data_IF_783942897859
#
_entry.id   IF_783942897859
#
_cell.length_a   1.000
_cell.length_b   1.000
_cell.length_c   1.000
_cell.angle_alpha   90.00
_cell.angle_beta   90.00
_cell.angle_gamma   90.00
#
_symmetry.space_group_name_H-M   'P 1'
#
loop_
_entity.id
_entity.type
_entity.pdbx_description
1 polymer ?
#
# COMPACT_ATOMS: atom_id res chain seq x y z
N UNK A 1 19.05 6.52 -13.28
CA UNK A 1 18.27 7.55 -13.61
C UNK A 1 18.97 8.96 -14.22
N UNK A 2 19.31 9.38 -13.42
CA UNK A 2 19.79 10.89 -12.96
C UNK A 2 21.03 11.31 -14.09
N UNK A 3 21.95 9.91 -14.02
CA UNK A 3 22.73 10.52 -14.95
C UNK A 3 23.24 9.86 -16.23
N UNK A 4 22.07 8.57 -16.56
CA UNK A 4 21.52 8.14 -17.97
C UNK A 4 21.25 9.37 -18.72
N UNK A 5 19.81 10.06 -18.30
CA UNK A 5 19.06 10.60 -18.95
C UNK A 5 19.00 12.05 -18.62
N UNK A 6 19.75 12.87 -19.62
CA UNK A 6 20.18 14.00 -19.04
C UNK A 6 18.90 15.16 -19.28
N UNK A 7 18.48 15.65 -18.16
CA UNK A 7 17.35 16.92 -17.47
C UNK A 7 16.38 16.06 -17.49
N UNK A 8 16.60 14.53 -16.95
CA UNK A 8 15.06 13.81 -16.20
C UNK A 8 14.41 14.95 -14.97
N UNK A 9 13.23 14.83 -14.44
CA UNK A 9 13.33 14.90 -13.08
C UNK A 9 12.80 13.55 -12.71
N UNK A 10 13.07 13.50 -11.17
CA UNK A 10 12.93 12.70 -10.28
C UNK A 10 12.14 13.23 -8.77
N UNK A 11 11.31 12.40 -8.44
CA UNK A 11 10.68 12.25 -6.86
C UNK A 11 11.00 10.87 -6.31
N UNK A 12 11.87 11.43 -5.01
CA UNK A 12 11.72 10.58 -4.34
C UNK A 12 11.13 10.92 -2.86
N UNK A 13 10.24 10.23 -2.26
CA UNK A 13 9.20 10.25 -1.39
C UNK A 13 9.23 9.34 -0.55
N UNK A 14 9.06 9.63 0.72
CA UNK A 14 8.93 9.15 1.99
C UNK A 14 8.03 9.92 2.78
N UNK A 15 7.32 8.83 3.72
CA UNK A 15 6.34 9.67 4.67
C UNK A 15 6.65 10.53 5.70
N UNK A 16 8.44 10.08 6.30
CA UNK A 16 8.80 11.22 7.22
C UNK A 16 9.61 12.12 6.70
N UNK A 17 9.96 13.18 6.51
CA UNK A 17 10.86 13.56 6.52
C UNK A 17 12.50 13.47 6.48
N UNK A 18 12.79 13.50 8.69
CA UNK A 18 13.76 12.35 8.91
C UNK A 18 14.25 11.73 8.52
N UNK A 19 13.34 10.81 8.34
CA UNK A 19 13.60 9.24 7.82
C UNK A 19 14.25 9.43 6.18
N UNK A 20 13.59 10.03 5.44
CA UNK A 20 13.87 10.53 4.27
C UNK A 20 15.23 11.44 4.27
N UNK A 21 16.15 12.01 4.69
CA UNK A 21 16.97 12.77 5.21
C UNK A 21 18.41 11.35 5.77
N UNK A 22 17.83 10.79 6.60
CA UNK A 22 19.02 10.16 7.22
C UNK A 22 19.23 9.02 6.64
N UNK A 23 18.18 8.33 5.55
CA UNK A 23 18.25 7.53 4.86
C UNK A 23 18.81 7.81 3.25
N UNK A 24 18.02 8.32 3.06
CA UNK A 24 18.25 8.36 1.26
C UNK A 24 19.42 10.24 1.29
N UNK A 25 18.87 11.47 1.67
CA UNK A 25 19.57 12.59 1.56
C UNK A 25 21.21 12.16 1.28
N UNK A 26 21.14 12.02 3.27
CA UNK A 26 22.57 12.09 3.57
C UNK A 26 23.59 10.89 2.60
N UNK A 27 23.37 10.15 2.47
CA UNK A 27 23.87 8.88 1.36
C UNK A 27 23.76 9.49 0.05
N UNK A 28 23.03 10.07 -0.32
CA UNK A 28 23.52 10.33 -1.75
C UNK A 28 23.94 11.25 -1.78
N UNK A 29 24.37 12.29 -0.27
CA UNK A 29 25.41 13.54 -0.60
C UNK A 29 26.83 13.04 -0.80
N UNK A 30 27.17 11.56 -0.07
CA UNK A 30 28.17 11.37 0.02
C UNK A 30 28.26 10.16 -0.83
N UNK A 31 27.55 9.88 -2.24
CA UNK A 31 27.87 9.24 -3.08
C UNK A 31 27.93 9.84 -4.34
N UNK A 32 27.57 10.81 -4.35
CA UNK A 32 27.76 12.21 -5.42
C UNK A 32 28.80 13.11 -5.39
N UNK A 33 29.81 13.11 -6.15
CA UNK A 33 30.83 13.87 -6.01
C UNK A 33 30.36 15.61 -6.48
N UNK A 34 30.92 16.55 -5.97
CA UNK A 34 30.52 17.73 -5.98
C UNK A 34 30.25 18.72 -7.72
N UNK A 35 31.48 17.92 -8.83
CA UNK A 35 31.45 17.93 -10.10
C UNK A 35 30.54 17.26 -10.45
N UNK A 36 29.22 16.59 -9.97
CA UNK A 36 28.47 15.46 -10.69
C UNK A 36 27.06 16.27 -10.69
N UNK A 37 26.78 16.43 -8.73
CA UNK A 37 25.60 17.02 -8.38
C UNK A 37 25.81 17.88 -7.20
N UNK A 38 24.98 18.28 -6.81
CA UNK A 38 24.85 19.10 -5.82
C UNK A 38 23.76 19.22 -4.98
N UNK A 39 23.57 19.25 -3.89
CA UNK A 39 22.05 19.30 -2.94
C UNK A 39 21.49 21.33 -2.46
N UNK A 40 20.95 21.19 -2.76
CA UNK A 40 19.75 22.34 -2.23
C UNK A 40 18.98 22.38 -0.73
N UNK A 41 19.36 22.43 -0.10
CA UNK A 41 18.47 21.83 1.12
C UNK A 41 17.50 22.89 1.27
N UNK A 42 17.54 24.05 0.74
CA UNK A 42 16.48 24.89 1.08
C UNK A 42 14.82 24.42 0.14
N UNK A 43 15.44 23.65 -0.91
CA UNK A 43 14.85 23.67 -1.89
C UNK A 43 14.46 21.96 -1.84
N UNK A 44 15.30 21.61 -0.80
CA UNK A 44 15.27 19.84 -0.89
C UNK A 44 15.48 19.18 -2.34
N UNK A 45 16.14 19.69 -2.90
CA UNK A 45 17.00 19.53 -4.02
C UNK A 45 18.09 19.22 -4.65
N UNK A 46 18.44 17.82 -4.98
CA UNK A 46 19.55 17.43 -5.82
C UNK A 46 19.31 18.21 -7.53
N UNK A 47 20.51 18.90 -7.89
CA UNK A 47 20.64 19.29 -9.46
C UNK A 47 22.19 18.47 -9.95
N UNK A 48 22.06 18.15 -11.36
CA UNK A 48 23.42 17.70 -11.63
C UNK A 48 23.69 18.09 -12.87
N UNK A 49 24.69 18.39 -13.28
CA UNK A 49 25.70 19.23 -14.46
C UNK A 49 24.91 19.36 -15.70
N UNK A 50 24.16 17.76 -15.47
CA UNK A 50 23.29 17.36 -17.32
C UNK A 50 22.24 18.01 -17.21
N UNK A 51 21.57 18.50 -16.18
CA UNK A 51 20.15 19.24 -16.18
C UNK A 51 19.07 18.43 -15.52
N UNK A 52 19.87 17.02 -14.97
CA UNK A 52 19.05 16.24 -14.14
C UNK A 52 18.24 16.71 -12.44
N UNK A 53 17.36 16.59 -12.30
CA UNK A 53 17.17 16.90 -11.43
C UNK A 53 16.18 16.16 -10.38
N UNK A 54 16.44 15.70 -9.11
CA UNK A 54 15.62 14.69 -7.82
C UNK A 54 15.63 15.73 -6.48
N UNK A 55 14.15 15.90 -6.81
CA UNK A 55 13.13 16.31 -5.74
C UNK A 55 13.07 15.53 -4.58
N UNK A 56 13.56 15.64 -3.23
CA UNK A 56 13.02 15.21 -2.02
C UNK A 56 11.85 15.67 -1.31
N UNK A 57 10.77 14.68 -1.16
CA UNK A 57 9.74 15.22 -0.70
C UNK A 57 9.02 14.06 0.65
N UNK A 58 8.44 14.68 1.39
CA UNK A 58 7.86 13.66 2.62
C UNK A 58 6.04 13.83 2.27
N UNK A 59 5.08 12.96 2.26
CA UNK A 59 3.92 12.54 1.87
C UNK A 59 3.44 12.44 3.21
N UNK A 60 3.34 13.35 4.12
CA UNK A 60 2.20 12.79 5.75
C UNK A 60 0.54 13.05 5.34
N UNK A 61 -0.23 12.89 6.51
CA UNK A 61 -1.77 13.05 6.21
C UNK A 61 -2.33 14.59 6.29
N UNK A 62 -3.18 14.72 4.93
CA UNK A 62 -3.11 15.81 4.66
C UNK A 62 -2.04 16.94 3.22
N UNK A 63 -0.84 16.41 3.21
CA UNK A 63 -0.28 16.79 2.15
C UNK A 63 -0.21 16.60 0.66
N UNK A 64 -1.81 16.56 0.36
CA UNK A 64 -2.30 15.75 -0.93
C UNK A 64 -2.19 17.42 -1.48
N UNK A 65 -2.11 18.38 -1.31
CA UNK A 65 -2.37 20.09 -2.23
C UNK A 65 -0.69 19.99 -2.54
N UNK A 66 0.17 19.71 -2.07
CA UNK A 66 1.58 19.85 -1.81
C UNK A 66 2.34 19.31 -3.12
N UNK A 67 1.65 18.23 -3.89
CA UNK A 67 2.07 17.46 -5.15
C UNK A 67 1.25 17.92 -6.62
N UNK A 68 -0.23 18.42 -5.81
CA UNK A 68 -0.94 18.66 -7.17
C UNK A 68 -0.35 19.40 -8.06
N UNK A 69 -0.20 19.48 -9.76
CA UNK A 69 0.42 20.54 -10.16
C UNK A 69 1.87 20.38 -10.87
N UNK A 70 2.56 19.37 -9.68
CA UNK A 70 3.87 18.87 -9.98
C UNK A 70 3.60 17.70 -11.82
N UNK A 71 5.34 17.85 -11.73
CA UNK A 71 5.16 16.91 -13.12
C UNK A 71 6.74 16.12 -13.16
N UNK A 72 6.83 14.83 -12.69
CA UNK A 72 8.20 14.31 -12.82
C UNK A 72 7.78 12.73 -14.06
N UNK A 73 8.71 12.71 -14.53
CA UNK A 73 9.48 11.14 -15.08
C UNK A 73 9.89 10.17 -14.58
N UNK A 74 10.09 10.39 -13.28
CA UNK A 74 10.14 8.86 -12.36
C UNK A 74 9.86 9.68 -11.17
N UNK A 75 9.33 8.57 -10.20
CA UNK A 75 8.97 8.82 -8.78
C UNK A 75 9.13 7.59 -7.63
N UNK A 76 10.01 7.62 -7.43
CA UNK A 76 10.44 6.00 -5.76
C UNK A 76 9.68 7.01 -4.84
N UNK A 77 8.52 5.69 -4.33
CA UNK A 77 8.05 5.83 -3.14
C UNK A 77 8.40 4.80 -2.42
N UNK A 78 9.05 5.22 -1.26
CA UNK A 78 10.09 4.51 -0.56
C UNK A 78 8.99 3.95 1.03
N UNK A 79 8.98 2.93 1.34
CA UNK A 79 8.20 2.25 2.43
C UNK A 79 6.68 2.58 1.78
N UNK A 80 6.43 2.20 0.70
CA UNK A 80 5.16 2.35 0.31
C UNK A 80 4.01 1.52 1.34
N UNK A 81 4.12 0.99 1.90
CA UNK A 81 3.15 0.64 2.58
C UNK A 81 2.48 1.48 4.09
N UNK A 82 3.85 2.41 4.38
CA UNK A 82 2.87 3.57 4.78
C UNK A 82 2.30 4.75 4.37
N UNK A 83 1.89 4.59 2.94
CA UNK A 83 0.76 5.36 2.42
C UNK A 83 -0.39 4.57 2.11
N UNK A 84 -1.64 5.59 1.73
CA UNK A 84 -2.56 5.40 1.32
C UNK A 84 -2.67 4.78 0.31
N UNK A 85 -3.42 4.39 -0.97
CA UNK A 85 -4.14 4.18 -2.24
C UNK A 85 -4.22 5.47 -2.83
N UNK A 86 -4.96 6.13 -2.07
CA UNK A 86 -5.06 7.75 -2.10
C UNK A 86 -3.90 8.48 -2.70
N UNK A 87 -3.31 8.32 -1.52
CA UNK A 87 -1.63 8.86 -1.87
C UNK A 87 -0.87 8.63 -3.26
N UNK A 88 -0.62 7.47 -3.15
CA UNK A 88 -0.25 6.46 -4.74
C UNK A 88 -0.94 6.93 -5.56
N UNK A 89 -2.15 7.15 -5.66
CA UNK A 89 -3.28 7.65 -6.84
C UNK A 89 -2.10 8.83 -7.35
N UNK A 90 -2.56 10.11 -6.20
CA UNK A 90 -2.38 11.48 -6.21
C UNK A 90 -0.39 11.24 -6.90
N UNK A 91 0.23 10.45 -6.17
CA UNK A 91 1.69 10.93 -6.84
C UNK A 91 1.55 10.14 -8.02
N UNK A 92 0.72 9.37 -8.64
CA UNK A 92 0.93 8.44 -10.47
C UNK A 92 0.32 9.59 -10.95
N UNK A 93 -0.62 10.42 -10.41
CA UNK A 93 -1.05 11.59 -11.75
C UNK A 93 0.12 12.36 -11.91
N UNK A 94 1.07 12.78 -10.99
CA UNK A 94 2.10 13.12 -11.55
C UNK A 94 3.68 13.31 -12.46
N UNK A 95 2.81 11.36 -12.68
CA UNK A 95 4.01 11.03 -13.47
C UNK A 95 3.47 11.40 -15.41
N UNK A 96 3.56 12.68 -15.31
CA UNK A 96 3.06 13.56 -16.60
C UNK A 96 4.44 14.64 -17.20
N UNK A 97 4.07 15.35 -18.14
CA UNK A 97 5.29 15.81 -18.87
C UNK A 97 5.69 15.74 -20.13
N UNK A 98 6.17 16.53 -21.04
CA UNK A 98 6.29 16.73 -22.42
C UNK A 98 7.54 15.93 -22.53
N UNK A 99 8.23 15.41 -21.85
CA UNK A 99 9.69 14.93 -22.14
C UNK A 99 9.03 13.32 -22.78
N UNK A 100 10.20 12.59 -23.52
CA UNK A 100 10.63 11.40 -24.00
C UNK A 100 11.13 10.01 -23.45
N UNK A 101 11.13 10.84 -21.78
CA UNK A 101 11.77 9.31 -20.61
C UNK A 101 10.66 8.60 -20.36
N UNK A 102 10.47 7.07 -20.51
CA UNK A 102 9.85 6.48 -19.99
C UNK A 102 8.86 6.41 -18.23
N UNK A 103 8.09 6.53 -18.22
CA UNK A 103 7.40 7.01 -17.18
C UNK A 103 7.62 5.69 -16.06
N UNK A 104 7.88 5.95 -14.49
CA UNK A 104 7.69 5.25 -14.00
C UNK A 104 7.60 5.40 -12.75
N UNK A 105 7.14 4.61 -11.85
CA UNK A 105 7.09 4.84 -10.02
C UNK A 105 7.37 3.64 -9.40
N UNK A 106 8.39 3.53 -9.21
CA UNK A 106 9.37 2.42 -8.21
C UNK A 106 9.03 1.89 -6.92
N UNK A 107 8.36 1.09 -6.55
CA UNK A 107 8.10 1.55 -4.75
C UNK A 107 9.03 0.29 -4.52
N UNK A 108 9.16 0.66 -3.20
CA UNK A 108 9.74 0.02 -1.74
C UNK A 108 9.29 -0.15 -0.58
N UNK A 109 9.13 -1.76 -0.33
CA UNK A 109 8.39 -1.57 0.93
C UNK A 109 8.45 -2.94 1.39
N UNK A 110 8.27 -3.31 3.11
CA UNK A 110 8.14 -4.18 3.60
C UNK A 110 6.87 -5.13 3.77
N UNK A 111 6.08 -6.15 3.25
CA UNK A 111 4.28 -6.18 4.11
C UNK A 111 4.13 -5.98 5.67
N UNK A 112 2.63 -5.27 5.77
CA UNK A 112 2.57 -4.60 6.91
C UNK A 112 2.16 -2.71 6.69
N UNK A 113 1.99 -2.26 7.80
CA UNK A 113 1.57 -1.08 7.53
C UNK A 113 0.08 -0.49 6.59
N UNK A 114 -0.20 0.96 6.73
CA UNK A 114 -1.76 1.08 6.39
C UNK A 114 -1.73 0.72 4.94
N UNK A 115 -0.99 0.49 4.06
CA UNK A 115 -0.37 0.33 2.84
C UNK A 115 -1.10 -0.96 2.41
N UNK A 116 -1.08 -2.02 3.33
CA UNK A 116 -0.28 -3.31 2.88
C UNK A 116 -1.34 -3.91 2.01
N UNK A 117 -2.77 -3.38 2.21
CA UNK A 117 -3.74 -4.66 1.22
C UNK A 117 -4.05 -3.72 -0.08
N UNK A 118 -3.74 -2.69 -0.01
CA UNK A 118 -4.02 -2.22 -1.53
C UNK A 118 -2.61 -2.29 -2.13
N UNK A 119 -1.51 -2.45 -1.81
CA UNK A 119 0.06 -3.40 -2.47
C UNK A 119 -0.14 -4.81 -2.78
N UNK A 120 -0.59 -5.62 -1.85
CA UNK A 120 -1.28 -6.75 -1.52
C UNK A 120 -2.02 -7.14 -3.20
N UNK A 121 -3.22 -6.24 -3.08
CA UNK A 121 -4.27 -6.54 -3.92
C UNK A 121 -3.16 -6.24 -5.12
N UNK A 122 -2.92 -5.39 -5.65
CA UNK A 122 -2.37 -5.07 -6.81
C UNK A 122 -1.00 -5.20 -7.54
N UNK A 123 -0.47 -5.56 -6.49
CA UNK A 123 1.23 -5.84 -7.11
C UNK A 123 1.08 -7.48 -6.81
N UNK A 124 1.32 -8.21 -5.93
CA UNK A 124 1.18 -9.41 -5.19
C UNK A 124 0.44 -10.42 -5.25
N UNK A 125 -1.08 -10.09 -5.37
CA UNK A 125 -2.47 -10.98 -5.94
C UNK A 125 -2.79 -10.55 -7.21
N UNK A 126 -2.63 -9.53 -7.67
CA UNK A 126 -2.85 -9.04 -9.21
C UNK A 126 -4.50 -9.06 -9.06
N UNK A 127 -5.28 -8.47 -8.18
CA UNK A 127 -6.38 -8.47 -8.36
C UNK A 127 -6.83 -6.98 -8.91
N UNK A 128 -7.07 -6.65 -10.15
CA UNK A 128 -7.26 -5.39 -10.97
C UNK A 128 -8.42 -4.94 -11.04
N UNK A 129 -9.17 -3.75 -10.35
CA UNK A 129 -10.31 -3.17 -10.51
C UNK A 129 -10.57 -2.31 -12.29
N UNK A 130 -11.28 -2.19 -12.46
CA UNK A 130 -12.12 -1.59 -13.41
C UNK A 130 -10.90 -0.03 -13.78
N UNK A 131 -9.96 -0.25 -15.00
CA UNK A 131 -9.53 0.55 -15.25
C UNK A 131 -7.90 0.31 -14.76
N UNK A 132 -7.70 -0.74 -14.42
CA UNK A 132 -6.18 -1.00 -13.54
C UNK A 132 -5.84 -2.38 -14.99
N UNK A 133 -4.68 -2.39 -15.53
CA UNK A 133 -4.05 -3.30 -16.36
C UNK A 133 -3.29 -4.08 -15.59
N UNK A 134 -3.27 -5.03 -16.03
CA UNK A 134 -2.08 -6.10 -15.31
C UNK A 134 -0.81 -5.68 -15.63
N UNK A 135 -0.47 -5.72 -17.29
CA UNK A 135 0.78 -4.98 -17.66
C UNK A 135 1.25 -3.42 -16.90
N UNK A 136 0.59 -2.87 -16.72
CA UNK A 136 1.08 -1.83 -15.71
C UNK A 136 1.93 -1.60 -14.58
N UNK A 137 1.44 -3.30 -13.73
CA UNK A 137 2.15 -3.34 -12.96
C UNK A 137 3.09 -4.26 -12.44
N UNK A 138 4.20 -4.48 -11.70
CA UNK A 138 5.01 -5.68 -11.77
C UNK A 138 5.38 -5.85 -10.29
N UNK A 139 5.36 -6.49 -9.41
CA UNK A 139 5.94 -7.11 -8.53
C UNK A 139 7.36 -8.13 -8.56
N UNK A 140 8.19 -7.80 -7.50
CA UNK A 140 9.93 -7.93 -7.74
C UNK A 140 10.31 -8.61 -6.22
N UNK A 141 10.16 -9.91 -5.56
CA UNK A 141 9.62 -10.66 -4.75
C UNK A 141 11.26 -10.03 -4.47
N UNK A 142 11.64 -10.10 -2.67
CA UNK A 142 13.49 -9.61 -2.23
C UNK A 142 13.06 -10.09 -1.06
N UNK A 143 14.09 -10.69 -0.84
CA UNK A 143 14.42 -11.07 0.42
C UNK A 143 15.38 -11.11 1.16
N UNK A 144 16.16 -10.88 2.52
CA UNK A 144 17.17 -10.59 3.24
C UNK A 144 18.53 -11.80 2.40
N UNK A 145 17.97 -13.07 1.87
CA UNK A 145 19.02 -13.77 1.05
C UNK A 145 19.40 -13.68 -0.19
N UNK A 146 18.62 -12.74 -0.99
CA UNK A 146 18.89 -11.82 -2.47
C UNK A 146 20.03 -10.90 -1.83
N UNK A 147 20.12 -10.31 -0.71
CA UNK A 147 21.25 -9.10 -0.64
C UNK A 147 22.35 -10.00 0.32
N UNK A 148 23.52 -10.35 -0.07
CA UNK A 148 24.76 -11.42 -0.19
C UNK A 148 25.52 -9.88 0.85
N UNK A 149 25.74 -9.45 -0.01
CA UNK A 149 26.46 -7.90 0.44
C UNK A 149 26.28 -7.67 2.27
N UNK A 150 25.01 -7.29 2.38
CA UNK A 150 24.30 -7.42 3.74
C UNK A 150 24.68 -8.62 4.98
N UNK A 151 24.51 -9.87 4.04
CA UNK A 151 24.83 -11.21 5.11
C UNK A 151 26.35 -10.85 5.21
N UNK A 152 27.02 -10.49 3.96
CA UNK A 152 28.82 -10.28 4.44
C UNK A 152 29.05 -9.76 5.45
N UNK A 153 28.52 -8.69 5.33
CA UNK A 153 28.76 -7.26 6.58
C UNK A 153 28.35 -7.17 7.89
N UNK A 154 27.37 -8.34 8.03
CA UNK A 154 26.55 -8.21 9.01
C UNK A 154 25.78 -9.50 8.82
N UNK A 155 26.75 -11.10 9.39
CA UNK A 155 26.55 -12.38 9.10
C UNK A 155 25.41 -12.80 9.96
N UNK A 156 25.08 -11.89 11.43
CA UNK A 156 24.52 -11.82 12.45
C UNK A 156 22.95 -11.19 12.16
N UNK A 157 23.13 -10.39 11.34
CA UNK A 157 21.60 -9.88 10.76
C UNK A 157 20.38 -10.99 10.48
N UNK A 158 20.54 -12.15 10.21
CA UNK A 158 19.42 -12.81 9.83
C UNK A 158 19.52 -13.62 11.18
N UNK A 159 20.29 -13.87 11.97
CA UNK A 159 19.64 -14.21 13.06
C UNK A 159 19.01 -13.25 14.16
N UNK A 160 18.69 -12.21 14.08
CA UNK A 160 18.13 -10.79 14.76
C UNK A 160 16.66 -10.71 14.16
N UNK A 161 16.41 -11.39 12.80
CA UNK A 161 15.05 -11.60 12.00
C UNK A 161 14.42 -12.71 12.09
N UNK A 162 15.34 -13.81 12.78
CA UNK A 162 14.58 -15.08 13.07
C UNK A 162 14.19 -15.18 14.46
N UNK A 163 14.62 -13.89 15.15
CA UNK A 163 14.67 -13.90 16.95
C UNK A 163 13.00 -13.03 17.13
N UNK A 164 12.33 -11.73 15.56
CA UNK A 164 11.26 -11.17 16.09
C UNK A 164 9.90 -12.33 16.01
N UNK A 165 9.04 -12.07 17.12
CA UNK A 165 7.69 -12.63 16.81
C UNK A 165 6.83 -12.68 15.21
N UNK A 166 6.47 -13.89 15.29
CA UNK A 166 6.63 -14.91 14.41
C UNK A 166 5.37 -14.26 13.13
N UNK A 167 4.79 -13.31 13.58
CA UNK A 167 4.10 -12.51 12.38
C UNK A 167 5.13 -11.16 11.57
N UNK A 168 5.96 -10.81 12.42
CA UNK A 168 7.05 -9.89 11.65
C UNK A 168 8.18 -10.53 11.08
N UNK A 169 8.46 -11.50 11.63
CA UNK A 169 9.40 -12.84 11.46
C UNK A 169 8.93 -13.34 9.49
N UNK A 170 7.81 -13.77 9.76
CA UNK A 170 6.88 -13.88 8.41
C UNK A 170 7.04 -12.63 7.57
N UNK A 171 7.00 -11.55 7.47
CA UNK A 171 6.40 -10.07 7.43
C UNK A 171 7.72 -10.08 6.43
N UNK A 172 9.38 -10.02 7.78
CA UNK A 172 10.26 -9.03 6.62
C UNK A 172 11.63 -10.18 6.83
N UNK A 173 11.42 -11.36 7.57
CA UNK A 173 12.62 -12.39 7.34
C UNK A 173 11.91 -12.99 5.80
N UNK A 174 11.01 -13.43 5.46
CA UNK A 174 10.14 -14.35 4.66
C UNK A 174 9.35 -13.58 3.31
N UNK A 175 9.34 -11.88 3.58
CA UNK A 175 8.44 -11.51 2.87
C UNK A 175 6.95 -11.71 2.58
N UNK A 176 6.56 -12.61 3.65
CA UNK A 176 5.00 -13.08 3.30
C UNK A 176 4.43 -11.91 3.61
N UNK A 177 2.95 -11.65 2.72
CA UNK A 177 2.15 -10.86 2.82
C UNK A 177 0.90 -11.57 3.28
N UNK A 178 0.98 -12.48 3.50
CA UNK A 178 -0.30 -12.94 4.39
C UNK A 178 0.31 -12.94 5.88
N UNK A 179 1.62 -12.60 6.55
CA UNK A 179 1.88 -12.42 7.61
C UNK A 179 1.37 -10.76 7.98
N UNK A 180 -0.32 -10.78 8.46
CA UNK A 180 -0.35 -9.62 8.51
C UNK A 180 -0.41 -9.02 10.35
N UNK A 181 1.27 -8.69 10.47
CA UNK A 181 1.01 -7.57 11.78
C UNK A 181 0.38 -6.43 11.55
N UNK A 182 -0.98 -6.25 12.95
CA UNK A 182 -1.20 -5.64 13.36
C UNK A 182 -2.85 -5.69 12.18
N UNK A 183 -3.25 -7.24 12.00
CA UNK A 183 -4.75 -8.11 11.91
C UNK A 183 -5.45 -7.67 13.30
N UNK A 184 -6.80 -6.82 13.44
CA UNK A 184 -7.30 -7.55 14.77
C UNK A 184 -7.56 -8.61 14.76
N UNK A 185 -7.86 -9.53 14.16
CA UNK A 185 -7.98 -10.86 13.91
C UNK A 185 -6.71 -11.55 13.57
N UNK A 186 -5.38 -12.23 14.34
CA UNK A 186 -4.25 -12.45 13.84
C UNK A 186 -4.31 -13.74 13.34
N UNK A 187 -5.48 -14.60 13.86
CA UNK A 187 -5.90 -16.09 13.42
C UNK A 187 -6.24 -15.87 12.41
N UNK A 188 -7.04 -15.48 11.96
CA UNK A 188 -7.82 -15.31 10.73
C UNK A 188 -6.94 -16.21 9.45
N UNK A 189 -7.08 -16.93 8.22
CA UNK A 189 -6.78 -17.67 7.60
C UNK A 189 -7.88 -18.11 6.57
N UNK A 190 -7.36 -17.54 5.24
CA UNK A 190 -8.05 -17.98 4.37
C UNK A 190 -8.93 -19.58 4.22
N UNK A 191 -7.53 -19.75 4.63
CA UNK A 191 -7.88 -21.17 3.90
C UNK A 191 -8.49 -22.08 5.18
N UNK A 192 -9.00 -21.45 6.38
CA UNK A 192 -9.56 -21.97 7.33
C UNK A 192 -11.05 -21.29 7.27
N UNK A 193 -11.22 -20.30 7.46
CA UNK A 193 -12.10 -19.27 7.83
C UNK A 193 -12.80 -18.71 6.52
N UNK A 194 -12.87 -19.02 5.23
CA UNK A 194 -12.95 -19.04 4.33
C UNK A 194 -13.70 -20.18 3.20
N UNK A 195 -14.96 -20.14 3.28
CA UNK A 195 -15.90 -21.03 2.61
C UNK A 195 -16.27 -21.25 1.23
N UNK A 196 -16.38 -22.34 0.73
CA UNK A 196 -17.29 -21.49 -0.72
C UNK A 196 -18.53 -21.22 -0.55
N UNK A 197 -18.82 -20.38 -1.42
CA UNK A 197 -19.93 -19.48 -1.59
C UNK A 197 -21.46 -20.13 -1.24
N UNK A 198 -22.28 -20.05 -0.47
CA UNK A 198 -23.49 -20.34 -0.06
C UNK A 198 -24.19 -20.45 -1.54
N UNK A 199 -24.54 -21.32 -2.10
CA UNK A 199 -26.23 -21.26 -3.33
C UNK A 199 -27.47 -20.94 -2.67
N UNK A 200 -27.26 -20.81 -1.66
CA UNK A 200 -28.40 -20.12 -0.78
C UNK A 200 -28.12 -20.21 0.93
N UNK A 201 -28.41 -19.52 1.42
CA UNK A 201 -28.48 -19.24 3.15
C UNK A 201 -29.52 -20.08 3.75
N UNK A 202 -29.91 -20.91 4.46
CA UNK A 202 -30.79 -21.53 4.93
C UNK A 202 -31.63 -20.70 5.34
N UNK A 203 -32.81 -20.92 5.18
CA UNK A 203 -34.61 -19.60 5.92
C UNK A 203 -34.33 -19.89 7.31
N UNK A 204 -34.21 -21.46 7.52
CA UNK A 204 -34.05 -21.38 9.29
C UNK A 204 -32.92 -20.91 10.18
N UNK A 205 -32.05 -19.90 9.34
CA UNK A 205 -30.90 -19.53 9.88
C UNK A 205 -31.29 -18.72 10.94
N UNK A 206 -30.55 -18.06 11.59
CA UNK A 206 -30.90 -16.71 12.30
C UNK A 206 -29.90 -15.53 11.48
N UNK A 207 -30.34 -14.64 10.89
CA UNK A 207 -29.65 -13.52 10.12
C UNK A 207 -29.86 -12.46 10.50
N UNK A 208 -28.43 -11.93 10.93
CA UNK A 208 -28.45 -10.07 11.66
C UNK A 208 -27.73 -9.51 10.56
N UNK A 209 -27.47 -8.11 10.82
CA UNK A 209 -26.93 -7.04 9.85
C UNK A 209 -25.93 -6.65 11.17
N UNK A 210 -24.77 -6.30 10.72
CA UNK A 210 -23.69 -5.56 11.60
C UNK A 210 -22.94 -4.37 10.90
N UNK A 211 -23.29 -3.20 11.31
CA UNK A 211 -22.63 -1.99 10.09
C UNK A 211 -21.45 -1.45 11.36
N UNK A 212 -20.89 -0.76 10.70
CA UNK A 212 -19.92 0.43 11.04
C UNK A 212 -20.42 1.70 10.26
N UNK A 213 -20.51 2.54 10.95
CA UNK A 213 -20.41 3.54 10.22
C UNK A 213 -19.96 4.65 10.52
N UNK A 214 -18.41 5.06 9.83
CA UNK A 214 -17.65 6.06 9.82
C UNK A 214 -17.65 7.23 9.06
N UNK A 215 -17.24 8.38 9.44
CA UNK A 215 -17.13 9.91 8.30
C UNK A 215 -16.29 9.82 6.77
N UNK A 216 -15.26 8.61 6.64
CA UNK A 216 -14.86 8.22 5.97
C UNK A 216 -15.40 6.64 5.03
N UNK A 217 -15.61 5.72 5.97
CA UNK A 217 -16.13 4.97 5.47
C UNK A 217 -17.45 3.72 6.31
N UNK A 218 -18.49 3.45 5.15
CA UNK A 218 -19.54 2.51 5.71
C UNK A 218 -19.42 1.35 5.58
N UNK A 219 -19.53 0.23 6.59
CA UNK A 219 -19.64 -1.22 6.21
C UNK A 219 -20.53 -2.04 6.73
N UNK A 220 -20.94 -2.94 5.97
CA UNK A 220 -22.19 -3.70 6.50
C UNK A 220 -21.60 -5.08 6.01
N UNK A 221 -22.19 -5.72 7.38
CA UNK A 221 -21.90 -7.35 7.07
C UNK A 221 -23.29 -7.84 7.21
N UNK A 222 -23.77 -9.17 6.27
CA UNK A 222 -24.89 -9.64 6.45
C UNK A 222 -24.36 -11.14 7.41
N UNK A 223 -24.57 -11.72 8.94
CA UNK A 223 -24.27 -12.74 9.44
C UNK A 223 -25.06 -13.67 9.48
N UNK A 224 -24.60 -14.96 8.92
CA UNK A 224 -26.11 -16.06 9.11
C UNK A 224 -25.49 -17.12 10.30
N UNK A 225 -26.23 -17.16 11.34
CA UNK A 225 -26.26 -18.25 12.20
C UNK A 225 -26.88 -19.76 12.17
N UNK A 226 -26.01 -20.25 12.21
CA UNK A 226 -26.11 -22.22 11.86
C UNK A 226 -27.02 -22.52 13.69
N UNK A 227 -27.73 -23.70 13.65
CA UNK A 227 -27.98 -24.27 14.54
C UNK A 227 -27.03 -24.66 16.03
N UNK A 228 -25.52 -24.39 15.04
CA UNK A 228 -24.40 -25.04 16.20
C UNK A 228 -23.33 -23.96 16.87
N UNK A 229 -24.59 -22.60 16.70
CA UNK A 229 -24.31 -20.91 17.21
C UNK A 229 -22.58 -20.57 16.30
N UNK A 230 -22.28 -21.57 14.96
CA UNK A 230 -21.27 -20.89 13.78
C UNK A 230 -21.83 -20.16 13.25
N UNK A 231 -20.85 -18.54 13.19
CA UNK A 231 -21.21 -17.05 12.12
C UNK A 231 -20.64 -17.41 10.69
N UNK A 232 -21.41 -17.01 9.88
CA UNK A 232 -21.09 -17.68 8.58
C UNK A 232 -21.44 -15.77 8.39
N UNK A 233 -20.21 -14.99 7.82
CA UNK A 233 -20.59 -13.81 6.80
C UNK A 233 -20.95 -14.25 5.42
N UNK A 234 -21.88 -13.23 4.91
CA UNK A 234 -22.65 -14.44 3.83
C UNK A 234 -22.57 -13.22 2.41
N UNK A 235 -22.39 -11.77 2.90
CA UNK A 235 -23.08 -10.44 2.17
C UNK A 235 -21.83 -9.46 3.08
N UNK A 236 -21.28 -8.59 2.20
CA UNK A 236 -20.83 -7.37 2.86
C UNK A 236 -21.08 -6.45 1.92
N UNK A 237 -20.46 -5.26 2.52
CA UNK A 237 -20.89 -4.25 1.53
C UNK A 237 -19.41 -2.78 2.22
N UNK A 238 -18.52 -2.06 1.42
CA UNK A 238 -17.99 -0.94 2.11
C UNK A 238 -17.83 -0.18 1.16
N UNK A 239 -18.71 1.85 1.56
CA UNK A 239 -18.28 2.52 0.67
C UNK A 239 -18.23 3.52 1.47
N UNK A 240 -17.43 4.09 0.71
CA UNK A 240 -16.69 5.56 1.39
C UNK A 240 -17.64 7.10 0.81
N UNK A 241 -17.94 7.79 1.54
CA UNK A 241 -18.52 9.29 1.65
C UNK A 241 -20.29 9.05 1.13
N UNK A 242 -20.98 8.46 1.75
CA UNK A 242 -22.36 8.05 2.26
C UNK A 242 -22.82 8.59 3.36
N UNK A 243 -23.79 9.53 3.17
CA UNK A 243 -24.71 10.04 4.61
C UNK A 243 -25.37 9.24 4.96
N UNK A 244 -25.37 9.26 6.14
CA UNK A 244 -26.60 7.91 7.05
C UNK A 244 -27.82 7.70 6.48
N UNK A 245 -28.59 8.17 5.32
CA UNK A 245 -29.35 8.08 5.05
C UNK A 245 -29.47 6.90 3.16
N UNK A 246 -28.09 7.33 2.96
CA UNK A 246 -27.73 7.02 1.96
C UNK A 246 -27.21 5.25 2.35
N UNK A 247 -26.21 5.42 3.25
CA UNK A 247 -26.06 4.06 3.82
C UNK A 247 -27.35 3.05 4.02
N UNK A 248 -28.01 3.29 4.99
CA UNK A 248 -29.33 3.21 4.95
C UNK A 248 -30.07 2.62 3.96
N UNK A 249 -30.56 2.84 2.53
CA UNK A 249 -30.89 2.55 1.29
C UNK A 249 -29.73 1.55 0.73
N UNK A 250 -28.25 1.72 1.12
CA UNK A 250 -27.60 0.64 0.26
C UNK A 250 -27.91 -0.99 1.07
N UNK A 251 -28.21 -0.37 1.95
CA UNK A 251 -27.80 -1.70 3.33
C UNK A 251 -29.58 -2.76 2.97
N UNK A 252 -30.47 -1.66 2.69
CA UNK A 252 -31.55 -1.90 2.25
C UNK A 252 -31.97 -2.75 0.85
N UNK A 253 -31.18 -1.72 -0.52
CA UNK A 253 -31.05 -2.44 -1.43
C UNK A 253 -30.79 -3.59 -1.58
N UNK A 254 -29.66 -4.05 -0.88
CA UNK A 254 -28.75 -5.06 -0.98
C UNK A 254 -29.40 -6.13 0.03
N UNK A 255 -30.30 -6.12 0.88
CA UNK A 255 -31.03 -7.32 1.48
C UNK A 255 -32.37 -7.38 0.44
N UNK A 256 -32.44 -8.77 -0.11
CA UNK A 256 -34.00 -8.94 -0.07
C UNK A 256 -35.04 -8.90 0.60
N UNK A 257 -36.19 -8.83 -0.22
CA UNK A 257 -37.89 -8.73 0.98
C UNK A 257 -37.91 -9.68 1.11
N UNK A 258 -37.83 -11.33 1.27
CA UNK A 258 -38.08 -12.36 1.31
C UNK A 258 -36.49 -12.75 2.74
N UNK A 259 -36.12 -11.94 2.97
CA UNK A 259 -35.21 -12.39 3.80
C UNK A 259 -34.79 -11.41 5.36
N UNK A 260 -35.60 -12.54 5.89
CA UNK A 260 -36.22 -12.04 7.73
C UNK A 260 -34.30 -11.54 8.22
N UNK A 261 -33.98 -10.70 9.11
CA UNK A 261 -33.29 -10.51 9.61
C UNK A 261 -33.97 -9.40 10.85
N UNK A 262 -32.71 -10.13 11.67
CA UNK A 262 -33.50 -10.01 13.77
C UNK A 262 -33.13 -9.06 13.61
#
# INVERSE_FOLDING_TARGET
GALTYPGIKILIVRREYPELEQNIILPMQKLIPPEVGSYNGSMRMMFFCNGSIIKFGHYGAGDDQEYQGLEFDWIFMEEATQFSESQFRTLGACLRGATKFPRRMYLTCNPGGIGHLWVKRLFVDREYREGEKAKDYTFIPATVDDNPQLLEASPEYKQMLDLLPEDVRRAWRYGDWNAMAGTFFPEFRKEIHVIAPFVRVPREWKKYRAFDYGLDMFACLWVAVDFEGRAYVYREVQQSGLIVSEAAKLANALTPPEEHIE
#
